data_IF_661379138203
#
_entry.id   IF_661379138203
#
_cell.length_a   1.000
_cell.length_b   1.000
_cell.length_c   1.000
_cell.angle_alpha   90.00
_cell.angle_beta   90.00
_cell.angle_gamma   90.00
#
_symmetry.space_group_name_H-M   'P 1'
#
loop_
_entity.id
_entity.type
_entity.pdbx_description
1 polymer ?
#
# COMPACT_ATOMS: atom_id res chain seq x y z
N UNK A 1 7.39 -13.45 11.14
CA UNK A 1 7.30 -14.03 9.55
C UNK A 1 7.94 -14.83 8.76
N UNK A 2 7.02 -15.57 8.51
CA UNK A 2 7.72 -17.14 7.73
C UNK A 2 8.23 -17.11 5.99
N UNK A 3 7.78 -16.15 5.53
CA UNK A 3 8.38 -15.09 3.89
C UNK A 3 8.21 -14.09 3.41
N UNK A 4 8.74 -13.62 2.90
CA UNK A 4 8.08 -12.24 1.90
C UNK A 4 7.79 -12.83 0.71
N UNK A 5 6.98 -12.09 0.36
CA UNK A 5 6.07 -12.47 -0.88
C UNK A 5 6.52 -11.20 -2.14
N UNK A 6 7.09 -11.78 -3.16
CA UNK A 6 7.42 -10.83 -3.64
C UNK A 6 6.55 -11.36 -5.66
N UNK A 7 5.93 -10.08 -5.44
CA UNK A 7 3.99 -10.03 -6.79
C UNK A 7 5.60 -9.76 -8.14
N UNK A 8 5.32 -10.77 -9.20
CA UNK A 8 5.70 -10.47 -10.27
C UNK A 8 4.97 -10.53 -11.48
N UNK A 9 4.77 -9.12 -11.31
CA UNK A 9 3.42 -8.66 -12.34
C UNK A 9 3.82 -9.23 -13.94
N UNK A 10 4.35 -9.17 -14.63
CA UNK A 10 5.03 -9.65 -16.30
C UNK A 10 5.22 -11.04 -16.00
N UNK A 11 5.01 -11.51 -15.01
CA UNK A 11 5.44 -13.43 -15.39
C UNK A 11 4.26 -14.04 -14.86
N UNK A 12 3.43 -13.34 -14.02
CA UNK A 12 2.27 -14.04 -13.22
C UNK A 12 2.96 -14.77 -12.72
N UNK A 13 3.87 -14.70 -11.40
CA UNK A 13 4.31 -15.56 -10.36
C UNK A 13 4.16 -14.56 -8.86
N UNK A 14 4.26 -15.60 -8.06
CA UNK A 14 4.47 -14.96 -6.70
C UNK A 14 5.57 -15.45 -6.45
N UNK A 15 6.94 -15.33 -5.88
CA UNK A 15 8.07 -15.68 -5.21
C UNK A 15 8.10 -15.28 -3.68
N UNK A 16 7.86 -16.67 -2.87
CA UNK A 16 8.28 -16.88 -1.74
C UNK A 16 9.54 -16.59 -0.88
N UNK A 17 10.61 -15.56 -0.25
CA UNK A 17 11.80 -15.92 -0.03
C UNK A 17 11.94 -15.73 1.38
N UNK A 18 12.85 -16.61 2.20
CA UNK A 18 12.71 -16.76 3.60
C UNK A 18 13.52 -15.47 3.81
N UNK A 19 12.70 -14.62 4.98
CA UNK A 19 13.30 -13.30 5.09
C UNK A 19 14.58 -13.45 5.96
N UNK A 20 15.34 -14.33 6.61
CA UNK A 20 16.77 -13.94 7.41
C UNK A 20 17.62 -14.95 6.34
N UNK A 21 17.42 -15.34 5.20
CA UNK A 21 18.78 -15.82 4.17
C UNK A 21 18.38 -15.52 3.17
N UNK A 22 17.30 -14.51 2.82
CA UNK A 22 17.11 -14.24 1.49
C UNK A 22 17.15 -15.51 0.28
N UNK A 23 17.21 -16.57 0.65
CA UNK A 23 16.87 -17.53 -0.36
C UNK A 23 15.36 -17.88 -0.45
N UNK A 24 14.98 -17.92 -2.21
CA UNK A 24 14.15 -18.20 -2.53
C UNK A 24 13.39 -19.52 -2.02
N UNK A 25 12.33 -19.66 -1.38
CA UNK A 25 11.46 -20.94 -0.83
C UNK A 25 10.70 -21.58 -1.56
N UNK A 26 9.82 -20.73 -2.62
CA UNK A 26 9.25 -21.46 -3.60
C UNK A 26 8.96 -19.91 -4.75
N UNK A 27 8.29 -20.60 -5.86
CA UNK A 27 7.35 -19.84 -6.69
C UNK A 27 6.38 -20.32 -7.20
N UNK A 28 4.73 -19.21 -6.65
CA UNK A 28 3.49 -20.09 -7.67
C UNK A 28 3.53 -19.42 -8.75
N UNK A 29 2.83 -20.19 -9.28
CA UNK A 29 2.70 -19.60 -10.59
C UNK A 29 0.98 -19.46 -11.06
N UNK A 30 0.64 -19.07 -11.89
CA UNK A 30 -0.82 -18.71 -12.59
C UNK A 30 -1.66 -17.49 -11.78
N UNK A 31 -0.73 -16.65 -10.46
CA UNK A 31 -1.08 -15.22 -10.43
C UNK A 31 -1.14 -14.18 -11.80
N UNK A 32 -2.33 -14.20 -11.93
CA UNK A 32 -2.04 -12.89 -13.38
C UNK A 32 -1.95 -11.61 -13.19
N UNK A 33 -1.22 -11.46 -13.42
CA UNK A 33 -0.72 -9.54 -12.97
C UNK A 33 -0.59 -9.08 -11.57
N UNK A 34 -0.10 -10.00 -11.00
CA UNK A 34 -0.39 -9.86 -9.71
C UNK A 34 0.94 -8.31 -9.30
N UNK A 35 0.20 -7.03 -9.65
CA UNK A 35 0.76 -5.76 -8.90
C UNK A 35 0.57 -5.11 -7.54
N UNK A 36 -0.43 -5.42 -6.76
CA UNK A 36 -0.37 -5.59 -5.50
C UNK A 36 -0.98 -6.76 -4.61
N UNK A 37 -0.96 -6.96 -4.02
CA UNK A 37 -1.48 -8.62 -3.05
C UNK A 37 -1.21 -8.27 -1.25
N UNK A 38 -2.49 -8.83 -0.83
CA UNK A 38 -2.53 -8.70 0.76
C UNK A 38 -3.64 -10.11 0.78
N UNK A 39 -3.13 -10.13 2.21
CA UNK A 39 -3.33 -11.70 2.83
C UNK A 39 -4.69 -10.58 3.96
N UNK A 40 -5.79 -11.29 3.86
CA UNK A 40 -6.68 -11.13 4.94
C UNK A 40 -5.98 -11.42 6.61
N UNK A 41 -6.52 -10.63 7.72
CA UNK A 41 -5.97 -10.70 8.74
C UNK A 41 -6.17 -12.41 9.31
N UNK A 42 -6.76 -12.46 9.14
CA UNK A 42 -7.42 -14.14 9.13
C UNK A 42 -6.65 -15.27 8.51
N UNK A 43 -5.71 -14.85 7.66
CA UNK A 43 -4.74 -15.42 7.00
C UNK A 43 -5.28 -16.31 5.93
N UNK A 44 -7.16 -16.14 5.63
CA UNK A 44 -7.80 -17.39 4.67
C UNK A 44 -7.52 -16.91 3.06
N UNK A 45 -7.82 -15.66 2.80
CA UNK A 45 -7.23 -15.37 1.76
C UNK A 45 -6.56 -14.55 1.11
N UNK A 46 -6.19 -14.46 -0.12
CA UNK A 46 -4.92 -13.32 -0.61
C UNK A 46 -5.86 -12.81 -1.25
N UNK A 47 -6.02 -11.29 -1.82
CA UNK A 47 -6.39 -10.73 -2.62
C UNK A 47 -5.37 -9.82 -3.56
N UNK A 48 -5.31 -10.39 -4.38
CA UNK A 48 -4.38 -9.80 -5.57
C UNK A 48 -4.83 -8.59 -6.43
N UNK A 49 -4.44 -7.57 -6.94
CA UNK A 49 -4.84 -6.10 -8.09
C UNK A 49 -4.10 -6.77 -9.36
N UNK A 50 -5.14 -6.84 -10.69
CA UNK A 50 -4.00 -6.83 -11.88
C UNK A 50 -4.31 -5.61 -12.20
N UNK A 51 -3.77 -4.73 -12.22
CA UNK A 51 -3.47 -3.41 -12.69
C UNK A 51 -3.84 -2.91 -13.79
N UNK A 52 -2.70 -4.27 -15.40
CA UNK A 52 -3.17 -3.79 -16.16
C UNK A 52 -4.14 -4.86 -16.90
N UNK A 53 -4.66 -5.90 -16.14
CA UNK A 53 -5.86 -5.97 -16.63
C UNK A 53 -7.42 -6.16 -16.11
N UNK A 54 -7.30 -4.98 -15.19
CA UNK A 54 -8.67 -4.49 -14.77
C UNK A 54 -9.83 -5.47 -14.01
N UNK A 55 -8.82 -6.00 -13.14
CA UNK A 55 -9.51 -7.36 -12.45
C UNK A 55 -8.95 -7.51 -10.97
N UNK A 56 -9.70 -8.03 -10.11
CA UNK A 56 -9.16 -8.41 -8.52
C UNK A 56 -9.33 -9.82 -8.66
N UNK A 57 -8.82 -10.47 -8.19
CA UNK A 57 -9.06 -11.93 -7.85
C UNK A 57 -8.38 -11.99 -6.52
N UNK A 58 -9.41 -13.24 -5.82
CA UNK A 58 -9.56 -13.88 -4.82
C UNK A 58 -8.80 -15.02 -4.94
N UNK A 59 -7.89 -15.55 -3.98
CA UNK A 59 -7.21 -16.65 -3.92
C UNK A 59 -7.28 -17.16 -2.18
N UNK A 60 -8.21 -18.71 -2.16
CA UNK A 60 -7.99 -19.20 -0.66
C UNK A 60 -7.17 -19.98 -0.33
N UNK A 61 -6.87 -19.23 0.80
CA UNK A 61 -5.30 -19.96 1.12
C UNK A 61 -5.55 -20.67 2.30
N UNK A 62 -4.61 -22.02 2.26
CA UNK A 62 -5.22 -23.31 3.05
C UNK A 62 -3.81 -23.16 4.03
N UNK A 63 -2.43 -22.27 4.15
CA UNK A 63 -1.50 -21.97 4.84
C UNK A 63 -0.34 -22.80 3.85
N UNK A 64 -0.67 -23.58 2.56
CA UNK A 64 0.44 -23.79 1.35
C UNK A 64 0.16 -23.37 0.44
N UNK A 65 -0.74 -23.65 -0.06
CA UNK A 65 -1.50 -23.79 -1.49
C UNK A 65 -2.41 -22.41 -1.92
N UNK A 66 -2.46 -21.75 -3.01
CA UNK A 66 -3.84 -20.58 -3.45
C UNK A 66 -4.23 -21.16 -4.68
N UNK A 67 -5.38 -21.25 -4.28
CA UNK A 67 -6.63 -21.64 -5.34
C UNK A 67 -7.37 -20.81 -5.59
N UNK A 68 -7.25 -20.28 -6.65
CA UNK A 68 -8.36 -19.39 -7.75
C UNK A 68 -9.96 -19.51 -7.11
N UNK A 69 -10.47 -18.36 -6.32
CA UNK A 69 -11.96 -18.88 -6.06
C UNK A 69 -13.10 -17.93 -7.34
N UNK A 70 -12.44 -16.74 -7.15
CA UNK A 70 -13.02 -15.98 -7.98
C UNK A 70 -12.14 -14.74 -8.83
N UNK A 71 -12.35 -14.44 -10.02
CA UNK A 71 -11.53 -12.78 -10.66
C UNK A 71 -13.09 -12.40 -10.96
N UNK A 72 -12.49 -11.13 -10.47
CA UNK A 72 -13.90 -10.02 -10.68
C UNK A 72 -13.37 -8.53 -11.50
N UNK A 73 -14.01 -8.67 -12.35
CA UNK A 73 -13.69 -7.53 -13.39
C UNK A 73 -14.08 -5.85 -12.55
N UNK A 74 -13.38 -4.84 -12.53
CA UNK A 74 -13.27 -3.37 -11.74
C UNK A 74 -13.24 -2.65 -13.36
N UNK A 75 -12.98 -1.64 -12.59
CA UNK A 75 -12.79 -0.35 -13.35
C UNK A 75 -11.10 -0.32 -13.70
N UNK A 76 -10.60 0.66 -14.57
CA UNK A 76 -9.26 1.12 -15.10
C UNK A 76 -8.61 0.94 -13.73
N UNK A 77 -7.33 -0.02 -13.97
CA UNK A 77 -6.00 0.31 -13.06
C UNK A 77 -6.21 -0.26 -11.45
N UNK A 78 -6.69 -0.98 -11.29
CA UNK A 78 -6.85 -1.50 -9.65
C UNK A 78 -5.61 -1.37 -9.21
N UNK A 79 -5.24 -0.94 -8.41
CA UNK A 79 -3.64 -0.36 -7.81
C UNK A 79 -3.42 -1.18 -6.30
N UNK A 80 -3.26 -0.29 -5.43
CA UNK A 80 -3.22 -0.88 -4.14
C UNK A 80 -4.78 -1.08 -3.10
N UNK A 81 -4.64 -2.39 -2.50
CA UNK A 81 -5.44 -2.93 -1.69
C UNK A 81 -5.28 -2.78 -0.23
N UNK A 82 -6.36 -2.20 0.40
CA UNK A 82 -6.11 -2.41 1.72
C UNK A 82 -7.60 -2.90 2.21
N UNK A 83 -7.67 -4.39 3.91
CA UNK A 83 -8.28 -5.32 4.18
C UNK A 83 -8.67 -4.38 5.46
N UNK A 84 -9.80 -4.62 6.05
CA UNK A 84 -10.18 -4.19 7.10
C UNK A 84 -9.70 -5.82 8.48
N UNK A 85 -9.60 -4.91 9.54
CA UNK A 85 -9.20 -5.63 10.82
C UNK A 85 -10.16 -7.17 10.75
N UNK A 86 -11.42 -7.21 10.29
CA UNK A 86 -12.12 -8.24 10.25
C UNK A 86 -12.35 -9.06 9.49
N UNK A 87 -11.35 -8.94 8.37
CA UNK A 87 -10.93 -9.96 6.95
C UNK A 87 -12.38 -10.03 6.00
N UNK A 88 -13.01 -9.01 6.58
CA UNK A 88 -14.69 -8.49 6.05
C UNK A 88 -14.38 -8.04 3.87
N UNK A 89 -14.19 -6.64 4.20
CA UNK A 89 -14.01 -6.09 2.83
C UNK A 89 -12.65 -5.64 2.70
N UNK A 90 -12.46 -5.88 1.60
CA UNK A 90 -11.37 -5.46 0.39
C UNK A 90 -11.41 -4.15 0.00
N UNK A 91 -10.77 -3.16 0.53
CA UNK A 91 -10.66 -1.82 -0.23
C UNK A 91 -10.03 -1.44 -1.49
N UNK A 92 -10.02 -1.32 -2.33
CA UNK A 92 -9.35 -1.21 -3.60
C UNK A 92 -9.58 0.15 -4.28
N UNK A 93 -8.44 0.84 -4.27
CA UNK A 93 -8.14 1.93 -5.48
C UNK A 93 -7.95 1.69 -7.04
N UNK A 94 -8.98 2.63 -8.02
CA UNK A 94 -8.79 2.14 -9.23
C UNK A 94 -8.46 3.62 -9.86
N UNK A 95 -6.70 3.73 -9.88
CA UNK A 95 -6.13 4.73 -10.38
C UNK A 95 -6.64 5.38 -11.16
N UNK A 96 -6.36 4.84 -12.62
CA UNK A 96 -7.23 5.41 -13.98
C UNK A 96 -8.70 5.91 -13.68
N UNK A 97 -9.47 5.43 -13.17
CA UNK A 97 -10.75 5.67 -12.66
C UNK A 97 -11.40 6.75 -11.72
N UNK A 98 -10.48 7.01 -11.10
CA UNK A 98 -10.56 8.60 -10.01
C UNK A 98 -11.95 7.16 -8.75
N UNK A 99 -11.53 6.05 -8.79
CA UNK A 99 -12.60 5.61 -7.73
C UNK A 99 -12.18 5.16 -6.50
N UNK A 100 -12.39 3.95 -5.46
CA UNK A 100 -12.38 3.60 -4.38
C UNK A 100 -13.20 2.39 -4.35
N UNK A 101 -12.51 1.19 -4.41
CA UNK A 101 -14.27 0.12 -4.87
C UNK A 101 -14.39 -0.61 -3.29
N UNK A 102 -15.02 -0.81 -2.60
CA UNK A 102 -15.32 -2.12 -1.07
C UNK A 102 -15.90 -3.16 -1.95
N UNK A 103 -15.02 -4.31 -1.61
CA UNK A 103 -15.71 -5.61 -1.70
C UNK A 103 -15.33 -6.14 -0.99
N UNK A 104 -16.64 -7.60 -0.80
CA UNK A 104 -16.70 -8.25 0.32
C UNK A 104 -16.24 -9.77 0.04
N UNK A 105 -15.55 -9.72 0.96
CA UNK A 105 -14.64 -11.26 1.53
C UNK A 105 -15.57 -12.36 0.72
N UNK A 106 -16.76 -12.77 1.83
CA UNK A 106 -16.75 -13.38 1.87
C UNK A 106 -17.72 -13.91 0.31
N UNK A 107 -18.54 -12.90 -0.61
CA UNK A 107 -19.17 -13.49 -1.42
C UNK A 107 -18.15 -12.85 -2.96
N UNK A 108 -16.95 -12.22 -2.35
CA UNK A 108 -16.26 -11.76 -3.45
C UNK A 108 -16.98 -11.12 -4.71
N UNK A 109 -17.78 -10.03 -4.20
CA UNK A 109 -18.47 -9.11 -5.09
C UNK A 109 -18.36 -7.53 -4.58
N UNK A 110 -18.93 -6.83 -5.07
CA UNK A 110 -18.58 -5.39 -5.40
C UNK A 110 -19.62 -4.50 -4.50
N UNK A 111 -19.39 -4.32 -3.26
CA UNK A 111 -20.23 -4.02 -2.09
C UNK A 111 -20.62 -2.50 -2.66
N UNK A 112 -19.84 -0.89 -3.20
CA UNK A 112 -19.74 -0.10 -3.81
C UNK A 112 -18.83 0.53 -4.57
N UNK A 113 -18.24 1.48 -5.32
CA UNK A 113 -18.11 2.36 -5.63
C UNK A 113 -18.07 3.54 -5.35
N UNK A 114 -16.96 4.65 -5.49
CA UNK A 114 -17.23 6.18 -5.19
C UNK A 114 -16.35 6.72 -5.63
N UNK A 115 -16.30 7.71 -6.05
CA UNK A 115 -15.30 8.89 -6.90
C UNK A 115 -14.03 8.96 -5.56
N UNK A 116 -13.13 9.78 -5.92
CA UNK A 116 -11.98 10.08 -5.60
C UNK A 116 -11.34 11.40 -6.00
N UNK A 117 -10.39 11.86 -5.47
CA UNK A 117 -9.51 12.79 -6.31
C UNK A 117 -8.58 12.17 -7.29
N UNK A 118 -8.07 12.27 -8.06
CA UNK A 118 -7.15 12.25 -9.26
C UNK A 118 -5.95 11.17 -8.76
N UNK A 119 -6.09 10.07 -9.43
CA UNK A 119 -4.66 9.05 -9.25
C UNK A 119 -4.87 8.14 -8.32
N UNK A 120 -5.90 7.59 -7.47
CA UNK A 120 -6.00 7.54 -6.01
C UNK A 120 -5.13 6.33 -6.38
N UNK A 121 -4.15 6.11 -5.39
CA UNK A 121 -3.29 4.94 -5.05
C UNK A 121 -3.23 4.29 -3.81
N UNK A 122 -2.05 4.29 -2.74
CA UNK A 122 -2.19 3.83 -1.93
C UNK A 122 -3.70 3.58 -1.01
N UNK A 123 -3.96 2.67 0.10
CA UNK A 123 -4.99 3.18 0.93
C UNK A 123 -4.62 2.31 2.27
N UNK A 124 -5.06 3.13 3.24
CA UNK A 124 -4.45 3.08 5.00
C UNK A 124 -5.87 2.72 5.87
N UNK A 125 -6.26 1.99 6.30
CA UNK A 125 -7.57 1.92 6.84
C UNK A 125 -7.18 2.64 8.22
N UNK A 126 -8.01 3.28 9.01
CA UNK A 126 -7.87 3.80 10.82
C UNK A 126 -7.65 2.81 11.38
N UNK A 127 -7.07 2.38 13.23
CA UNK A 127 -7.00 1.47 13.83
C UNK A 127 -8.50 0.87 13.94
N UNK A 128 -9.41 1.93 14.27
CA UNK A 128 -10.78 1.83 14.51
C UNK A 128 -11.52 1.02 13.22
N UNK A 129 -11.68 0.72 11.67
CA UNK A 129 -11.65 0.60 10.60
C UNK A 129 -12.62 1.38 10.14
N UNK A 130 -12.90 2.80 10.81
CA UNK A 130 -13.57 3.92 10.04
C UNK A 130 -13.66 4.62 9.40
N UNK A 131 -11.98 4.81 9.23
CA UNK A 131 -11.78 5.72 7.57
C UNK A 131 -10.74 5.13 7.21
N UNK A 132 -10.95 5.66 6.16
CA UNK A 132 -9.66 5.49 5.09
C UNK A 132 -8.98 6.57 4.48
N UNK A 133 -7.23 6.44 4.58
CA UNK A 133 -6.62 7.12 4.18
C UNK A 133 -6.06 7.36 2.53
N UNK A 134 -6.59 7.64 1.42
CA UNK A 134 -6.30 7.45 -0.10
C UNK A 134 -5.02 8.29 -0.55
N UNK A 135 -3.97 7.89 -0.84
CA UNK A 135 -2.97 9.30 -1.53
C UNK A 135 -3.54 9.46 -3.10
N UNK A 136 -3.63 10.66 -3.37
CA UNK A 136 -3.86 11.18 -4.64
C UNK A 136 -2.93 11.34 -5.65
N UNK A 137 -2.38 10.29 -6.27
CA UNK A 137 -1.07 10.88 -6.81
C UNK A 137 -0.94 11.65 -7.80
N UNK A 138 -1.89 11.94 -8.37
CA UNK A 138 -2.29 12.92 -9.65
C UNK A 138 -2.64 14.04 -8.93
N UNK A 139 -2.64 14.63 -7.52
CA UNK A 139 -2.81 15.47 -6.65
C UNK A 139 -1.72 15.64 -5.67
N UNK A 140 -2.06 17.14 -4.92
CA UNK A 140 -0.87 17.29 -3.75
C UNK A 140 -1.77 16.84 -2.18
N UNK A 141 -2.17 15.75 -2.10
CA UNK A 141 -3.24 15.56 -0.88
C UNK A 141 -3.90 13.78 -0.59
N UNK A 142 -4.05 13.74 0.59
CA UNK A 142 -4.43 12.62 1.10
C UNK A 142 -5.88 12.73 1.22
N UNK A 143 -6.62 11.76 0.94
CA UNK A 143 -8.00 11.74 0.56
C UNK A 143 -8.98 10.83 2.07
N UNK A 144 -9.53 11.52 2.94
CA UNK A 144 -9.93 10.73 4.03
C UNK A 144 -11.38 10.84 3.67
N UNK A 145 -11.87 9.12 3.67
CA UNK A 145 -13.08 8.92 3.77
C UNK A 145 -13.48 8.04 5.16
N UNK A 146 -14.87 8.55 5.60
CA UNK A 146 -15.72 7.87 6.59
C UNK A 146 -16.36 6.81 6.20
N UNK A 147 -15.99 5.51 6.75
CA UNK A 147 -16.75 3.87 5.76
C UNK A 147 -17.28 3.49 7.07
N UNK A 148 -17.47 3.68 8.27
CA UNK A 148 -18.48 3.79 9.29
C UNK A 148 -19.75 3.50 8.91
N UNK A 149 -20.33 3.93 7.61
CA UNK A 149 -21.98 3.76 7.35
C UNK A 149 -22.08 2.86 6.20
N UNK A 150 -22.89 2.52 5.45
CA UNK A 150 -23.35 1.61 4.13
C UNK A 150 -22.94 2.00 2.97
N UNK A 151 -22.39 3.43 3.15
CA UNK A 151 -21.71 4.02 1.63
C UNK A 151 -20.93 4.95 2.15
N UNK A 152 -19.52 5.38 1.81
CA UNK A 152 -18.46 5.86 2.15
C UNK A 152 -18.83 7.29 1.93
N UNK A 153 -18.15 8.29 2.80
CA UNK A 153 -18.30 9.86 2.05
C UNK A 153 -17.17 10.39 2.28
N UNK A 154 -16.46 11.34 1.14
CA UNK A 154 -15.15 12.34 1.53
C UNK A 154 -15.45 13.03 2.68
N UNK A 155 -14.71 12.96 3.16
CA UNK A 155 -15.19 13.95 4.67
C UNK A 155 -13.36 15.30 4.74
N UNK A 156 -12.30 14.49 4.36
CA UNK A 156 -11.65 16.08 4.46
C UNK A 156 -10.43 15.57 3.41
N UNK A 157 -9.85 16.82 2.86
CA UNK A 157 -8.30 16.39 1.98
C UNK A 157 -7.39 16.96 2.68
N UNK A 158 -6.23 16.36 2.97
CA UNK A 158 -5.25 16.97 3.57
C UNK A 158 -4.09 17.48 3.15
N UNK A 159 -3.73 18.43 2.47
CA UNK A 159 -2.26 18.62 1.97
C UNK A 159 -1.25 18.35 2.65
N UNK A 160 -0.31 17.35 1.55
CA UNK A 160 0.43 16.48 2.14
C UNK A 160 1.98 16.95 0.92
N UNK A 161 2.05 17.21 0.23
CA UNK A 161 2.57 17.14 -1.04
C UNK A 161 2.50 16.55 -2.66
N UNK A 162 2.72 17.20 -3.55
CA UNK A 162 2.58 16.70 -5.14
C UNK A 162 3.15 15.14 -5.51
N UNK A 163 1.91 14.20 -5.69
CA UNK A 163 2.07 13.12 -6.00
C UNK A 163 2.17 12.26 -4.73
N UNK A 164 1.24 12.78 -3.71
CA UNK A 164 0.95 11.74 -2.69
C UNK A 164 0.58 10.40 -3.13
N UNK A 165 1.41 9.17 -2.64
CA UNK A 165 1.09 8.34 -3.70
C UNK A 165 1.15 6.58 -2.07
N UNK A 166 2.61 6.40 -1.67
CA UNK A 166 2.67 5.47 -0.44
C UNK A 166 2.08 5.44 1.13
N UNK A 167 2.01 4.74 1.30
CA UNK A 167 1.62 4.65 3.05
C UNK A 167 2.32 3.66 4.22
N UNK A 168 2.84 4.04 4.78
CA UNK A 168 3.35 3.21 6.37
C UNK A 168 3.00 4.07 7.46
N UNK A 169 2.25 2.94 8.35
CA UNK A 169 2.34 3.20 9.66
C UNK A 169 3.24 3.50 10.74
N UNK A 170 3.46 4.40 11.47
CA UNK A 170 5.06 4.90 12.30
C UNK A 170 5.14 3.34 13.57
N UNK A 171 3.92 2.76 13.54
CA UNK A 171 4.07 1.48 14.64
C UNK A 171 3.45 2.50 16.11
N UNK A 172 2.53 3.69 16.00
CA UNK A 172 2.23 3.97 17.10
C UNK A 172 0.76 4.13 17.37
N UNK A 173 0.01 3.69 16.16
CA UNK A 173 -1.58 3.64 15.94
C UNK A 173 -1.74 4.91 15.77
N UNK A 174 -0.93 6.12 15.46
CA UNK A 174 -1.58 7.34 15.25
C UNK A 174 -1.03 7.77 14.23
N UNK A 175 0.02 8.17 13.75
CA UNK A 175 0.88 8.82 13.06
C UNK A 175 1.37 7.41 11.65
N UNK A 176 0.74 8.47 10.27
CA UNK A 176 1.18 7.49 8.96
C UNK A 176 2.16 8.58 8.34
N UNK A 177 3.16 7.82 7.74
CA UNK A 177 4.08 8.59 6.84
C UNK A 177 3.43 8.40 5.23
N UNK A 178 3.43 9.77 4.51
CA UNK A 178 2.97 9.54 3.32
C UNK A 178 4.12 9.75 2.14
N UNK A 179 4.57 9.31 0.98
CA UNK A 179 5.56 9.32 -0.02
C UNK A 179 4.72 11.02 -0.54
N UNK A 180 5.77 11.42 -0.98
CA UNK A 180 5.39 12.63 -1.94
C UNK A 180 5.92 12.37 -2.90
N UNK A 181 5.84 11.99 -4.13
CA UNK A 181 6.72 11.12 -5.52
C UNK A 181 7.33 12.10 -6.11
N UNK A 182 6.52 13.29 -6.93
CA UNK A 182 6.80 14.58 -7.36
C UNK A 182 7.45 15.65 -6.50
N UNK A 183 7.10 16.15 -5.18
CA UNK A 183 7.07 17.47 -4.21
C UNK A 183 8.78 16.80 -3.56
N UNK A 184 8.72 15.03 -3.55
CA UNK A 184 10.56 15.09 -3.20
C UNK A 184 10.42 14.71 -1.63
N UNK A 185 9.34 14.55 -0.66
CA UNK A 185 9.18 14.56 0.30
C UNK A 185 7.93 13.41 1.21
N UNK A 186 8.89 13.02 2.51
CA UNK A 186 8.05 12.48 2.97
C UNK A 186 6.90 13.05 3.77
N UNK A 187 5.79 13.26 4.61
CA UNK A 187 4.83 13.58 5.45
C UNK A 187 4.86 12.72 6.37
N UNK A 188 4.69 13.40 7.74
CA UNK A 188 4.27 12.68 8.59
C UNK A 188 2.95 13.10 8.98
N UNK A 189 1.66 12.32 9.09
CA UNK A 189 0.81 12.66 9.33
C UNK A 189 -0.37 12.10 10.51
N UNK A 190 -0.57 12.83 11.11
CA UNK A 190 -1.55 12.60 12.32
C UNK A 190 -3.08 12.27 12.16
N UNK A 191 -3.54 10.96 12.12
CA UNK A 191 -4.68 10.41 11.49
C UNK A 191 -5.54 11.01 12.97
N UNK A 192 -5.56 10.99 13.93
CA UNK A 192 -6.93 11.65 14.66
C UNK A 192 -6.91 12.99 14.00
N UNK A 193 -5.97 14.17 14.39
CA UNK A 193 -5.64 15.22 13.80
C UNK A 193 -5.93 15.51 12.28
N UNK A 194 -6.33 14.59 11.79
CA UNK A 194 -5.86 15.03 10.11
C UNK A 194 -5.14 16.29 9.59
N UNK A 195 -4.07 16.24 10.17
CA UNK A 195 -3.36 17.13 10.13
C UNK A 195 -1.36 16.54 9.49
N UNK A 196 -1.27 17.53 8.61
CA UNK A 196 0.89 17.17 8.51
C UNK A 196 1.37 17.54 9.73
N UNK A 197 2.29 16.60 10.25
CA UNK A 197 2.97 17.11 11.86
C UNK A 197 4.37 17.12 11.29
N UNK A 198 4.75 16.70 10.30
CA UNK A 198 6.42 16.79 10.18
C UNK A 198 6.44 16.64 8.77
N UNK A 199 7.91 16.77 8.03
CA UNK A 199 7.92 17.02 6.46
C UNK A 199 9.49 16.47 5.82
N UNK A 200 10.28 15.43 5.36
CA UNK A 200 11.18 14.90 5.42
C UNK A 200 11.90 14.77 4.33
N UNK A 201 12.48 15.95 3.48
CA UNK A 201 12.70 16.09 2.47
C UNK A 201 13.90 14.62 1.97
N UNK A 202 13.56 14.39 0.91
CA UNK A 202 13.87 12.79 0.64
C UNK A 202 13.89 13.09 -1.57
N UNK A 203 15.01 13.30 -2.11
CA UNK A 203 14.93 13.33 -3.10
C UNK A 203 14.59 12.28 -4.15
N UNK A 204 14.58 12.18 -5.62
CA UNK A 204 14.60 11.01 -6.76
C UNK A 204 13.47 10.43 -6.70
N UNK A 205 11.62 10.84 -5.91
CA UNK A 205 10.46 10.37 -6.34
C UNK A 205 10.93 9.10 -4.93
N UNK A 206 10.62 9.60 -3.68
CA UNK A 206 9.95 8.29 -3.04
C UNK A 206 8.71 7.77 -2.96
N UNK A 207 9.11 6.68 -2.66
CA UNK A 207 7.44 5.45 -3.11
C UNK A 207 7.28 4.79 -2.08
N UNK A 208 7.06 3.46 -2.09
CA UNK A 208 7.06 2.32 -1.00
C UNK A 208 8.45 2.52 -0.05
N UNK A 209 7.83 2.25 1.34
CA UNK A 209 8.83 2.62 2.36
C UNK A 209 8.59 1.65 3.34
N UNK A 210 9.11 1.66 4.54
CA UNK A 210 9.12 0.72 5.53
C UNK A 210 10.14 1.77 6.96
N UNK A 211 9.29 1.29 8.13
CA UNK A 211 10.05 2.27 9.06
C UNK A 211 10.96 0.86 10.05
N UNK A 212 12.37 1.20 10.59
CA UNK A 212 12.43 0.70 11.65
C UNK A 212 11.67 0.69 12.81
N UNK A 213 11.96 -0.64 13.85
CA UNK A 213 11.50 -0.95 14.82
C UNK A 213 11.33 -0.16 15.86
N UNK A 214 11.87 1.04 16.18
CA UNK A 214 12.49 2.01 16.87
C UNK A 214 11.63 3.33 16.24
N UNK A 215 10.95 3.26 14.72
CA UNK A 215 10.30 4.49 14.47
C UNK A 215 11.74 5.70 13.94
N UNK A 216 12.84 5.25 14.56
CA UNK A 216 13.97 6.34 13.97
C UNK A 216 14.58 6.26 12.73
N UNK A 217 14.32 5.20 11.84
CA UNK A 217 14.52 5.19 10.58
C UNK A 217 13.49 4.79 9.24
N UNK A 218 13.50 6.00 8.28
CA UNK A 218 12.29 5.09 7.29
C UNK A 218 13.38 4.82 6.49
N UNK A 219 13.37 3.82 5.26
CA UNK A 219 13.79 3.21 4.18
C UNK A 219 13.09 3.16 3.33
N UNK A 220 13.50 3.92 2.21
CA UNK A 220 11.91 4.41 1.12
C UNK A 220 13.20 4.21 -0.41
N UNK A 221 12.21 3.43 -1.20
CA UNK A 221 12.93 3.52 -2.58
C UNK A 221 12.66 4.98 -3.27
N UNK A 222 13.63 5.22 -3.50
CA UNK A 222 13.69 6.52 -4.00
C UNK A 222 13.66 6.04 -6.09
N UNK A 223 12.84 5.85 -6.35
CA UNK A 223 12.10 5.43 -7.64
C UNK A 223 13.01 6.01 -9.03
N UNK A 224 12.80 7.31 -9.30
CA UNK A 224 13.31 8.01 -10.08
C UNK A 224 15.03 7.83 -9.98
N UNK A 225 15.46 7.78 -8.86
CA UNK A 225 17.19 7.87 -7.93
C UNK A 225 17.50 6.69 -8.66
N UNK A 226 16.87 5.46 -8.76
CA UNK A 226 17.76 4.30 -8.66
C UNK A 226 18.04 4.19 -7.13
N UNK A 227 17.53 4.41 -6.51
CA UNK A 227 18.45 3.87 -5.09
C UNK A 227 17.24 3.82 -4.18
N UNK A 228 17.68 2.97 -3.00
CA UNK A 228 17.04 3.23 -1.23
C UNK A 228 17.53 4.14 -0.64
N UNK A 229 17.00 4.82 0.00
CA UNK A 229 17.36 6.18 0.88
C UNK A 229 16.76 5.54 2.46
N UNK A 230 17.88 6.39 2.99
CA UNK A 230 17.40 6.07 4.63
C UNK A 230 17.53 6.97 5.33
N UNK A 231 16.08 7.64 5.58
CA UNK A 231 15.78 9.14 6.85
C UNK A 231 16.17 8.47 7.62
N UNK A 232 16.89 9.77 8.43
CA UNK A 232 16.97 9.85 10.13
C UNK A 232 15.78 10.95 10.30
N UNK A 233 14.64 10.17 11.00
CA UNK A 233 13.29 11.02 11.39
C UNK A 233 14.00 12.14 12.22
N UNK A 234 15.14 11.81 13.28
CA UNK A 234 15.37 12.77 14.34
C UNK A 234 15.93 13.62 13.55
N UNK A 235 17.08 13.82 12.62
CA UNK A 235 18.07 14.86 11.79
C UNK A 235 17.31 15.04 10.51
N UNK A 236 16.38 14.46 10.35
CA UNK A 236 15.12 14.87 9.06
C UNK A 236 15.58 14.93 8.24
N UNK A 237 16.49 14.62 7.70
CA UNK A 237 17.40 14.16 6.34
C UNK A 237 17.93 12.71 6.22
N UNK A 238 18.16 12.66 4.54
CA UNK A 238 18.57 11.54 4.17
C UNK A 238 20.46 11.37 4.58
N UNK A 239 20.53 10.34 5.41
CA UNK A 239 21.68 10.14 5.84
C UNK A 239 22.29 9.15 4.99
N UNK A 240 21.24 7.96 4.13
CA UNK A 240 22.31 7.30 3.37
C UNK A 240 21.41 6.68 2.08
N UNK A 241 21.99 6.94 1.07
CA UNK A 241 21.65 6.05 -0.23
C UNK A 241 22.49 4.95 -0.88
N UNK A 242 21.84 4.07 -1.10
CA UNK A 242 22.70 3.15 -1.57
C UNK A 242 21.48 2.61 -3.23
N UNK A 243 22.66 2.18 -4.12
CA UNK A 243 22.16 1.92 -5.39
C UNK A 243 21.63 0.54 -5.17
N UNK A 244 20.28 0.61 -6.50
CA UNK A 244 19.43 -0.08 -6.30
C UNK A 244 19.04 -0.68 -7.90
N UNK A 245 18.65 -1.17 -8.11
CA UNK A 245 18.03 -2.02 -9.82
C UNK A 245 16.81 -0.86 -10.45
N UNK A 246 16.85 -1.05 -11.13
CA UNK A 246 15.62 -0.03 -12.30
C UNK A 246 14.19 0.14 -11.29
N UNK A 247 13.88 1.78 -10.85
CA UNK A 247 12.42 1.29 -10.77
C UNK A 247 12.59 0.57 -9.72
N UNK A 248 12.76 1.11 -8.49
CA UNK A 248 12.77 -0.01 -6.89
C UNK A 248 11.37 0.51 -6.37
N UNK A 249 10.61 -0.38 -6.07
CA UNK A 249 9.18 -0.17 -5.73
C UNK A 249 9.32 -0.56 -3.96
N UNK A 250 8.57 -1.80 -3.62
CA UNK A 250 8.56 -2.57 -2.66
C UNK A 250 9.57 -2.28 -1.58
N UNK A 251 9.74 -2.11 -0.17
CA UNK A 251 10.68 -2.21 0.33
C UNK A 251 10.15 -2.99 1.52
N UNK A 252 10.83 -4.05 2.18
CA UNK A 252 10.85 -4.47 3.17
C UNK A 252 12.03 -4.70 4.44
N UNK A 253 11.85 -4.50 5.45
CA UNK A 253 12.72 -4.84 6.73
C UNK A 253 12.46 -5.76 7.56
N UNK A 254 13.50 -6.24 7.97
CA UNK A 254 13.45 -7.37 8.98
C UNK A 254 12.49 -7.21 10.13
N UNK A 255 13.55 -5.95 10.80
CA UNK A 255 13.01 -5.25 11.78
C UNK A 255 12.43 -4.06 11.40
N UNK A 256 10.87 -4.17 11.82
CA UNK A 256 10.01 -2.88 10.98
C UNK A 256 9.39 -2.42 12.53
N UNK A 257 8.69 -1.53 12.31
CA UNK A 257 7.62 -0.95 13.27
C UNK A 257 6.55 -1.85 12.88
N UNK A 258 5.22 -2.27 13.90
CA UNK A 258 3.81 -2.31 13.77
C UNK A 258 3.41 -1.66 12.32
N UNK A 259 2.51 -2.47 11.59
CA UNK A 259 1.93 -2.01 10.35
C UNK A 259 0.18 -2.18 10.96
#
# INVERSE_FOLDING_TARGET
>A
ERSIIIANALSDTLTFIDPRTAEVQRTVRDIVDPYHLRFTPDMKWLVTAANRLNHVDFYKWDGKELTLAKRVATSRTPSHIWIDSKSTTAYVSMQDSDELVAMDIATQSIRWRTKTGAMPADIYGSPDDKRLFVGLTGSDSVEVFDVSGAQPSSIKRIKTGSGAHAFRAAGDKRHLYVSNRVANTISKLDMQRQEVVDTYPVPGGPDCMDVSADGRFIFVSSRWAKKMSVVDTVEKKVIKQVPVGKSPHGVWTLQHAPR
#
